data_IF_550601361836
#
_entry.id   IF_550601361836
#
_cell.length_a   1.000
_cell.length_b   1.000
_cell.length_c   1.000
_cell.angle_alpha   90.00
_cell.angle_beta   90.00
_cell.angle_gamma   90.00
#
_symmetry.space_group_name_H-M   'P 1'
#
loop_
_entity.id
_entity.type
_entity.pdbx_description
1 polymer ?
#
# COMPACT_ATOMS: atom_id res chain seq x y z
N UNK A 1 -11.96 10.79 16.35
CA UNK A 1 -11.31 11.52 15.30
C UNK A 1 -9.53 11.52 15.72
N UNK A 2 -9.17 11.43 17.25
CA UNK A 2 -7.93 11.84 17.30
C UNK A 2 -7.30 10.64 16.91
N UNK A 3 -7.76 8.94 17.52
CA UNK A 3 -7.43 7.78 17.17
C UNK A 3 -7.18 7.43 15.64
N UNK A 4 -7.92 7.73 14.84
CA UNK A 4 -8.00 7.46 13.80
C UNK A 4 -6.55 8.40 13.13
N UNK A 5 -6.49 9.25 13.44
CA UNK A 5 -5.19 10.26 12.67
C UNK A 5 -4.09 9.83 13.46
N UNK A 6 -4.19 9.53 14.55
CA UNK A 6 -3.27 9.07 14.86
C UNK A 6 -2.43 7.53 14.32
N UNK A 7 -3.27 6.59 14.07
CA UNK A 7 -3.27 5.18 13.24
C UNK A 7 -2.48 5.61 12.31
N UNK A 8 -3.66 6.64 11.32
CA UNK A 8 -2.74 7.32 10.42
C UNK A 8 -1.48 8.16 9.68
N UNK A 9 -1.58 8.88 10.93
CA UNK A 9 -0.27 9.50 11.31
C UNK A 9 0.95 7.85 11.36
N UNK A 10 0.97 7.22 11.99
CA UNK A 10 1.95 5.86 12.05
C UNK A 10 1.88 5.11 10.67
N UNK A 11 0.70 5.16 10.25
CA UNK A 11 0.88 4.31 8.82
C UNK A 11 1.71 5.03 8.01
N UNK A 12 2.09 6.38 7.54
CA UNK A 12 2.34 7.72 7.06
C UNK A 12 3.83 6.94 7.26
N UNK A 13 4.76 6.98 8.46
CA UNK A 13 5.75 6.86 9.11
C UNK A 13 6.09 5.39 8.41
N UNK A 14 5.43 4.61 8.61
CA UNK A 14 5.31 3.47 8.00
C UNK A 14 5.93 3.05 7.02
N UNK A 15 5.09 3.61 5.78
CA UNK A 15 4.79 3.85 4.46
C UNK A 15 6.49 5.30 4.16
N UNK A 16 7.02 5.95 4.58
CA UNK A 16 8.16 6.48 4.76
C UNK A 16 9.28 5.57 4.73
N UNK A 17 9.35 4.68 5.56
CA UNK A 17 10.47 3.78 5.69
C UNK A 17 10.14 2.41 4.75
N UNK A 18 8.99 2.20 4.08
CA UNK A 18 9.31 1.21 3.18
C UNK A 18 9.61 2.02 1.60
N UNK A 19 9.51 3.34 1.95
CA UNK A 19 9.50 4.15 0.38
C UNK A 19 11.27 4.31 0.44
N UNK A 20 11.93 4.47 1.12
CA UNK A 20 13.51 4.66 1.84
C UNK A 20 14.07 2.79 1.36
N UNK A 21 13.43 1.97 1.69
CA UNK A 21 13.76 0.29 1.75
C UNK A 21 13.64 0.07 0.37
N UNK A 22 12.65 0.96 -0.20
CA UNK A 22 12.12 0.62 -1.35
C UNK A 22 13.84 1.11 -2.49
N UNK A 23 14.25 2.26 -2.21
CA UNK A 23 15.11 3.24 -2.84
C UNK A 23 16.67 2.02 -2.83
N UNK A 24 16.73 1.91 -1.21
CA UNK A 24 18.01 0.85 -1.15
C UNK A 24 17.64 -0.20 -2.03
N UNK A 25 16.81 -1.02 -2.10
CA UNK A 25 16.65 -1.91 -2.98
C UNK A 25 16.86 -2.33 -4.09
N UNK A 26 16.49 -0.98 -4.72
CA UNK A 26 16.52 -0.80 -6.24
C UNK A 26 17.84 0.09 -6.30
N UNK A 27 18.70 0.12 -5.63
CA UNK A 27 20.07 0.76 -5.55
C UNK A 27 20.63 -0.61 -5.36
N UNK A 28 20.23 -1.48 -4.54
CA UNK A 28 21.30 -2.77 -4.57
C UNK A 28 21.25 -3.80 -5.83
N UNK A 29 19.78 -3.19 -6.43
CA UNK A 29 19.80 -4.54 -7.63
C UNK A 29 20.46 -3.89 -8.73
N UNK A 30 20.32 -2.20 -8.92
CA UNK A 30 21.70 -1.87 -10.05
C UNK A 30 22.94 -2.50 -9.22
N UNK A 31 23.31 -2.18 -8.33
CA UNK A 31 25.30 -2.59 -8.19
C UNK A 31 24.72 -4.08 -8.10
N UNK A 32 24.45 -5.03 -8.21
CA UNK A 32 23.68 -6.37 -8.75
C UNK A 32 24.48 -6.41 -9.91
N UNK A 33 23.19 -5.89 -10.40
CA UNK A 33 23.26 -6.07 -12.21
C UNK A 33 24.65 -5.70 -12.91
N UNK A 34 25.21 -4.65 -12.05
CA UNK A 34 26.44 -3.70 -12.65
C UNK A 34 27.53 -5.29 -12.50
N UNK A 35 27.67 -6.03 -11.52
CA UNK A 35 28.64 -7.08 -10.85
C UNK A 35 28.22 -8.22 -12.20
N UNK A 36 27.03 -8.23 -12.21
CA UNK A 36 26.85 -9.43 -13.23
C UNK A 36 27.29 -8.86 -14.37
N UNK A 37 26.29 -7.94 -15.27
CA UNK A 37 27.63 -7.08 -16.12
C UNK A 37 29.27 -7.67 -16.34
N UNK A 38 29.81 -7.56 -15.37
CA UNK A 38 31.00 -7.90 -15.24
C UNK A 38 31.93 -9.10 -15.43
N UNK A 39 30.92 -9.99 -14.50
CA UNK A 39 31.51 -11.86 -14.69
C UNK A 39 30.86 -12.08 -15.84
N UNK A 40 30.07 -11.52 -16.90
CA UNK A 40 29.22 -11.19 -18.48
C UNK A 40 31.04 -11.75 -19.17
N UNK A 41 31.40 -10.34 -18.75
CA UNK A 41 32.73 -10.00 -19.50
C UNK A 41 33.70 -11.27 -19.25
N UNK A 42 33.79 -10.91 -18.24
CA UNK A 42 35.03 -12.21 -17.65
C UNK A 42 34.89 -13.48 -18.37
N UNK A 43 33.34 -14.21 -17.98
CA UNK A 43 33.37 -15.27 -18.86
C UNK A 43 33.34 -15.28 -20.07
N UNK A 44 33.01 -14.39 -20.78
CA UNK A 44 33.48 -14.10 -22.40
C UNK A 44 34.36 -14.15 -22.92
N UNK A 45 36.03 -13.41 -22.07
CA UNK A 45 37.06 -13.50 -21.92
C UNK A 45 37.43 -14.79 -21.87
N UNK A 46 36.94 -15.68 -20.77
CA UNK A 46 37.37 -17.39 -21.01
C UNK A 46 36.87 -17.87 -21.98
N UNK A 47 35.83 -17.67 -22.89
CA UNK A 47 35.75 -18.61 -23.74
C UNK A 47 36.33 -18.05 -24.91
N UNK A 48 37.27 -17.03 -25.23
CA UNK A 48 37.90 -16.87 -26.08
C UNK A 48 39.40 -17.12 -25.86
N UNK A 49 39.70 -17.09 -24.53
CA UNK A 49 41.05 -18.10 -24.29
C UNK A 49 41.32 -19.80 -24.73
N UNK A 50 40.06 -20.11 -24.09
CA UNK A 50 39.46 -21.52 -24.19
C UNK A 50 39.54 -22.11 -25.76
N UNK A 51 39.13 -21.42 -26.35
CA UNK A 51 38.56 -21.22 -27.83
C UNK A 51 40.42 -21.09 -28.46
N UNK A 52 41.55 -20.72 -27.80
CA UNK A 52 42.70 -20.42 -27.81
C UNK A 52 43.35 -21.92 -27.72
N UNK A 53 43.23 -22.42 -26.44
CA UNK A 53 43.72 -23.77 -25.97
C UNK A 53 43.76 -24.61 -26.66
N UNK A 54 42.13 -24.94 -27.37
CA UNK A 54 41.57 -25.79 -28.12
C UNK A 54 42.67 -26.06 -29.44
N UNK A 55 42.82 -24.44 -30.01
CA UNK A 55 43.49 -24.57 -31.41
C UNK A 55 45.05 -25.14 -31.14
N UNK A 56 45.89 -24.80 -29.98
CA UNK A 56 46.89 -24.83 -29.07
C UNK A 56 47.06 -26.53 -29.21
N UNK A 57 45.94 -27.21 -29.04
CA UNK A 57 46.25 -28.75 -28.40
C UNK A 57 45.74 -29.21 -29.93
N UNK A 58 44.76 -28.95 -30.67
CA UNK A 58 44.61 -29.21 -31.93
C UNK A 58 46.36 -29.19 -32.88
N UNK A 59 47.02 -28.34 -32.69
CA UNK A 59 48.35 -27.94 -33.43
C UNK A 59 49.53 -28.64 -32.74
N UNK A 60 49.60 -29.23 -31.61
CA UNK A 60 50.02 -29.91 -30.65
C UNK A 60 49.64 -31.19 -30.91
N UNK A 61 48.35 -31.91 -30.67
CA UNK A 61 48.41 -33.10 -31.83
C UNK A 61 48.84 -33.28 -33.51
N UNK A 62 48.31 -32.30 -34.05
CA UNK A 62 49.62 -32.13 -35.44
C UNK A 62 50.83 -32.64 -35.63
N UNK A 63 51.40 -31.55 -34.51
CA UNK A 63 52.78 -31.72 -34.40
C UNK A 63 53.29 -33.13 -34.06
N UNK A 64 53.05 -34.05 -33.26
CA UNK A 64 52.81 -35.08 -32.89
C UNK A 64 52.76 -36.17 -33.69
N UNK A 65 51.74 -35.99 -34.63
CA UNK A 65 51.33 -36.97 -35.13
C UNK A 65 52.84 -36.69 -36.45
N UNK A 66 53.20 -35.90 -36.94
CA UNK A 66 54.38 -35.13 -37.73
C UNK A 66 55.52 -36.57 -37.70
N UNK A 67 56.17 -35.99 -35.50
CA UNK A 67 57.11 -36.67 -34.91
C UNK A 67 56.82 -38.08 -34.96
N UNK A 68 55.64 -38.61 -34.50
CA UNK A 68 55.34 -40.10 -35.19
C UNK A 68 55.61 -40.67 -36.31
N UNK A 69 55.95 -40.21 -36.92
CA UNK A 69 55.61 -40.66 -38.64
C UNK A 69 56.75 -40.41 -38.99
N UNK A 70 57.84 -38.75 -39.24
CA UNK A 70 59.42 -39.32 -38.64
C UNK A 70 60.27 -40.08 -37.94
N UNK A 71 59.54 -40.25 -36.63
CA UNK A 71 59.70 -41.15 -35.71
C UNK A 71 60.07 -42.48 -36.34
N UNK A 72 59.00 -43.42 -37.12
CA UNK A 72 58.81 -44.46 -38.07
C UNK A 72 59.91 -44.51 -38.97
N UNK A 73 60.11 -43.32 -39.69
CA UNK A 73 61.05 -43.09 -40.77
C UNK A 73 62.51 -43.43 -40.09
N UNK A 74 62.84 -43.15 -39.25
CA UNK A 74 64.08 -43.44 -38.47
C UNK A 74 64.41 -44.54 -38.26
N UNK A 75 64.05 -45.92 -38.49
CA UNK A 75 64.54 -47.05 -38.21
C UNK A 75 64.72 -47.41 -37.00
N UNK A 76 65.84 -48.16 -37.06
CA UNK A 76 66.58 -48.45 -35.93
C UNK A 76 66.70 -46.89 -34.92
N UNK A 77 66.75 -45.82 -35.07
CA UNK A 77 67.20 -44.60 -33.71
C UNK A 77 65.85 -44.23 -33.46
N UNK A 78 64.47 -44.77 -34.25
CA UNK A 78 62.88 -44.39 -33.81
C UNK A 78 62.49 -44.45 -32.52
N UNK A 79 63.05 -45.42 -31.94
CA UNK A 79 61.55 -46.17 -31.06
C UNK A 79 61.47 -44.99 -29.60
N UNK A 80 62.48 -44.22 -29.78
CA UNK A 80 62.21 -43.83 -28.02
C UNK A 80 61.65 -42.19 -28.45
N UNK A 81 62.12 -41.57 -29.57
CA UNK A 81 61.12 -40.69 -30.49
C UNK A 81 59.36 -41.29 -30.67
N UNK A 82 59.32 -42.52 -30.86
CA UNK A 82 58.02 -42.51 -31.49
C UNK A 82 57.31 -42.91 -30.34
N UNK A 83 57.44 -43.17 -29.03
CA UNK A 83 57.08 -43.37 -27.33
C UNK A 83 56.65 -41.96 -27.18
N UNK A 84 57.73 -40.67 -27.22
CA UNK A 84 57.55 -39.48 -26.86
C UNK A 84 56.48 -38.90 -27.51
N UNK A 85 56.48 -39.27 -28.60
CA UNK A 85 55.59 -38.89 -29.90
C UNK A 85 54.34 -38.87 -29.52
N UNK A 86 53.78 -39.84 -29.03
CA UNK A 86 52.40 -40.92 -28.60
C UNK A 86 51.95 -40.01 -27.22
N UNK A 87 52.89 -39.92 -26.51
CA UNK A 87 52.71 -39.14 -24.92
C UNK A 87 52.05 -37.92 -25.39
N UNK A 88 53.07 -37.11 -26.26
CA UNK A 88 52.36 -35.63 -26.44
C UNK A 88 51.50 -35.92 -27.00
N UNK A 89 51.04 -36.73 -27.99
CA UNK A 89 49.53 -36.51 -28.30
C UNK A 89 48.35 -36.89 -27.86
N UNK A 90 48.63 -37.91 -26.92
CA UNK A 90 47.92 -38.19 -25.69
C UNK A 90 47.54 -36.62 -25.09
N UNK A 91 48.56 -36.21 -24.29
CA UNK A 91 48.75 -35.09 -23.24
C UNK A 91 47.73 -34.32 -24.67
N UNK A 92 47.52 -33.65 -25.97
CA UNK A 92 47.19 -32.87 -26.60
C UNK A 92 45.93 -32.70 -26.45
N UNK A 93 45.27 -34.05 -26.97
CA UNK A 93 44.12 -34.76 -26.74
C UNK A 93 43.58 -34.58 -25.27
N UNK A 94 43.95 -34.89 -24.55
CA UNK A 94 43.58 -34.39 -22.91
C UNK A 94 43.22 -33.33 -22.77
N UNK A 95 44.28 -32.35 -23.59
CA UNK A 95 44.20 -30.83 -23.13
C UNK A 95 42.75 -30.25 -23.91
N UNK A 96 42.86 -30.97 -25.43
CA UNK A 96 41.83 -30.22 -26.16
C UNK A 96 40.13 -30.63 -25.27
N UNK A 97 40.23 -31.64 -24.91
CA UNK A 97 38.85 -32.65 -24.45
C UNK A 97 38.46 -31.36 -22.79
N UNK A 98 40.10 -31.27 -21.72
CA UNK A 98 39.60 -30.26 -20.92
C UNK A 98 39.15 -29.03 -21.29
N UNK A 99 39.86 -28.47 -22.13
CA UNK A 99 39.18 -27.34 -22.72
C UNK A 99 37.51 -26.90 -22.98
N UNK A 100 36.84 -28.05 -23.60
CA UNK A 100 35.37 -28.04 -24.17
C UNK A 100 34.84 -28.37 -22.63
N UNK A 101 35.23 -29.46 -21.99
CA UNK A 101 34.55 -29.82 -20.72
C UNK A 101 34.34 -28.15 -19.67
N UNK A 102 35.79 -27.42 -19.74
CA UNK A 102 35.50 -25.92 -19.01
C UNK A 102 34.79 -24.74 -20.11
N UNK A 103 34.76 -25.13 -21.06
CA UNK A 103 33.83 -24.24 -21.89
C UNK A 103 32.50 -23.68 -22.22
N UNK A 104 31.87 -25.75 -21.78
CA UNK A 104 30.79 -25.85 -21.51
C UNK A 104 30.16 -25.38 -20.08
N UNK A 105 31.14 -25.56 -18.91
CA UNK A 105 31.15 -24.58 -18.01
C UNK A 105 30.84 -23.05 -17.83
N UNK A 106 31.64 -22.21 -18.75
CA UNK A 106 31.49 -21.09 -19.02
C UNK A 106 30.40 -20.36 -19.42
N UNK A 107 29.89 -21.37 -20.77
CA UNK A 107 28.72 -21.56 -21.57
C UNK A 107 27.06 -21.60 -20.27
N UNK A 108 27.09 -22.11 -19.34
CA UNK A 108 26.59 -22.51 -18.11
C UNK A 108 26.32 -21.36 -17.27
N UNK A 109 27.83 -20.61 -16.99
CA UNK A 109 27.90 -19.85 -16.35
C UNK A 109 27.24 -18.10 -16.94
N UNK A 110 27.28 -18.08 -18.18
CA UNK A 110 26.94 -16.90 -18.94
C UNK A 110 25.46 -17.17 -19.20
N UNK A 111 25.12 -18.37 -19.24
CA UNK A 111 23.10 -18.35 -18.81
C UNK A 111 22.44 -18.20 -17.52
N UNK A 112 23.81 -18.61 -16.39
CA UNK A 112 23.16 -17.85 -15.23
C UNK A 112 23.30 -16.82 -14.72
N UNK A 113 23.89 -16.26 -15.01
CA UNK A 113 24.56 -14.51 -15.70
C UNK A 113 23.46 -13.62 -15.93
N UNK A 114 23.32 -14.24 -17.30
CA UNK A 114 22.16 -13.71 -18.16
C UNK A 114 20.49 -13.80 -17.31
N UNK A 115 20.66 -14.74 -17.01
CA UNK A 115 18.83 -15.34 -15.95
C UNK A 115 19.00 -13.99 -14.63
N UNK A 116 19.74 -14.20 -14.01
CA UNK A 116 20.47 -13.36 -12.52
C UNK A 116 19.82 -11.39 -13.31
N UNK A 117 20.61 -11.43 -14.31
CA UNK A 117 20.35 -10.14 -15.03
C UNK A 117 19.21 -9.48 -15.33
N UNK A 118 18.25 -10.25 -15.52
CA UNK A 118 17.18 -10.25 -16.02
C UNK A 118 15.76 -10.28 -14.84
N UNK A 119 16.48 -11.08 -13.85
CA UNK A 119 15.85 -10.83 -11.96
C UNK A 119 16.15 -9.86 -11.52
N UNK A 120 17.54 -9.00 -11.74
CA UNK A 120 17.53 -7.93 -10.99
C UNK A 120 17.32 -6.84 -12.16
N UNK A 121 16.84 -6.88 -13.10
CA UNK A 121 15.40 -5.57 -13.66
C UNK A 121 14.58 -6.08 -13.37
N UNK A 122 13.70 -7.33 -12.99
CA UNK A 122 12.60 -7.57 -12.19
C UNK A 122 12.39 -6.87 -10.86
N UNK A 123 13.48 -6.95 -10.02
CA UNK A 123 13.31 -6.58 -8.75
C UNK A 123 13.39 -4.89 -8.86
N UNK A 124 14.07 -4.36 -9.77
CA UNK A 124 14.11 -3.03 -9.78
C UNK A 124 12.50 -1.96 -10.21
N UNK A 125 12.27 -2.67 -11.20
CA UNK A 125 10.18 -2.81 -11.44
C UNK A 125 9.36 -3.04 -10.66
N UNK A 126 9.42 -4.02 -9.41
CA UNK A 126 8.81 -4.36 -8.34
C UNK A 126 9.11 -3.17 -7.27
N UNK A 127 10.38 -2.90 -6.84
CA UNK A 127 10.43 -1.28 -5.75
C UNK A 127 10.16 -0.62 -6.46
N UNK A 128 10.03 0.17 -7.94
CA UNK A 128 9.41 1.39 -8.25
C UNK A 128 7.80 1.47 -8.34
N UNK A 129 7.13 0.30 -8.37
CA UNK A 129 5.76 -0.02 -8.52
C UNK A 129 5.56 -0.20 -7.17
N UNK A 130 6.31 -0.41 -6.25
CA UNK A 130 6.21 -0.77 -4.67
C UNK A 130 5.68 1.14 -4.39
N UNK A 131 7.00 1.45 -4.55
CA UNK A 131 7.36 3.06 -4.20
C UNK A 131 6.25 4.05 -4.64
N UNK A 132 5.56 3.40 -5.89
CA UNK A 132 4.88 4.38 -6.57
C UNK A 132 2.88 4.22 -5.56
N UNK A 133 2.86 2.89 -5.49
CA UNK A 133 1.81 1.91 -4.21
C UNK A 133 1.82 3.10 -2.72
N UNK A 134 2.87 2.66 -2.58
CA UNK A 134 2.72 3.83 -1.24
C UNK A 134 2.83 5.45 -1.12
N UNK A 135 3.28 5.71 -2.21
CA UNK A 135 2.76 6.87 -2.44
C UNK A 135 1.52 7.06 -2.86
N UNK A 136 0.96 6.24 -2.94
CA UNK A 136 -0.63 6.63 -3.25
C UNK A 136 -1.16 6.33 -2.33
N UNK A 137 -0.65 5.34 -1.20
CA UNK A 137 -1.61 5.31 0.17
C UNK A 137 -1.11 6.18 0.86
N UNK A 138 -0.46 7.08 0.87
CA UNK A 138 0.59 7.99 1.70
C UNK A 138 -0.69 8.80 1.79
N UNK A 139 -0.89 8.81 0.41
CA UNK A 139 -1.98 10.80 -0.02
C UNK A 139 -3.51 9.98 0.58
N UNK A 140 -4.21 9.19 0.26
CA UNK A 140 -4.69 8.44 1.05
C UNK A 140 -5.19 8.59 2.68
N UNK A 141 -3.87 8.25 3.29
CA UNK A 141 -3.86 8.31 4.45
C UNK A 141 -3.67 10.11 4.74
N UNK A 142 -3.32 10.94 4.12
CA UNK A 142 -3.19 12.47 4.63
C UNK A 142 -4.92 12.68 4.35
N UNK A 143 -5.75 12.30 3.60
CA UNK A 143 -7.42 12.65 3.37
C UNK A 143 -7.48 12.30 4.10
N UNK A 144 -7.74 10.96 5.11
CA UNK A 144 -8.05 10.71 6.68
C UNK A 144 -7.95 11.29 7.51
N UNK A 145 -6.46 12.05 8.03
CA UNK A 145 -5.98 13.12 8.68
C UNK A 145 -7.13 14.65 8.69
N UNK A 146 -7.27 14.61 7.33
CA UNK A 146 -7.43 16.24 6.89
C UNK A 146 -9.64 15.86 7.23
N UNK A 147 -10.18 14.53 6.97
CA UNK A 147 -11.52 14.51 7.22
C UNK A 147 -11.26 14.46 8.74
N UNK A 148 -10.34 13.62 9.60
CA UNK A 148 -10.62 13.61 10.95
C UNK A 148 -10.69 14.78 11.66
N UNK A 149 -9.79 15.77 11.28
CA UNK A 149 -9.75 17.21 11.65
C UNK A 149 -10.62 17.97 11.59
N UNK A 150 -11.76 17.97 10.52
CA UNK A 150 -13.05 18.78 10.09
C UNK A 150 -13.88 18.11 11.16
N UNK A 151 -14.12 17.07 11.29
CA UNK A 151 -14.82 16.79 12.05
C UNK A 151 -15.19 16.75 13.41
N UNK A 152 -13.67 17.63 14.32
CA UNK A 152 -13.57 18.03 15.41
C UNK A 152 -14.56 19.56 15.27
N UNK A 153 -14.54 20.44 14.55
CA UNK A 153 -15.41 21.62 14.60
C UNK A 153 -16.36 21.50 14.72
N UNK A 154 -17.24 20.35 13.51
CA UNK A 154 -18.73 20.12 13.35
C UNK A 154 -19.60 19.33 14.69
N UNK A 155 -18.36 18.50 15.50
CA UNK A 155 -18.89 18.13 16.92
C UNK A 155 -19.17 18.93 17.43
N UNK A 156 -18.05 20.22 17.88
CA UNK A 156 -18.59 21.51 18.57
C UNK A 156 -19.60 22.16 17.95
N UNK A 157 -19.95 22.06 17.02
CA UNK A 157 -21.40 22.96 16.63
C UNK A 157 -22.63 22.42 16.75
N UNK A 158 -22.50 21.03 16.86
CA UNK A 158 -23.24 20.23 17.36
C UNK A 158 -23.66 19.54 18.82
N UNK A 159 -22.42 20.19 19.72
CA UNK A 159 -22.60 20.53 21.17
C UNK A 159 -23.30 21.59 21.28
N UNK A 160 -23.02 22.84 21.08
CA UNK A 160 -23.19 24.06 20.90
C UNK A 160 -24.91 24.00 20.79
N UNK A 161 -25.52 23.80 19.35
CA UNK A 161 -27.01 22.83 19.00
C UNK A 161 -27.47 22.75 20.32
N UNK A 162 -27.00 21.09 20.31
CA UNK A 162 -27.95 20.69 21.79
C UNK A 162 -28.33 21.47 22.78
N UNK A 163 -26.85 22.33 23.66
CA UNK A 163 -27.15 23.21 24.85
C UNK A 163 -27.88 24.85 24.09
N UNK A 164 -28.41 24.83 23.07
CA UNK A 164 -29.58 25.47 22.88
C UNK A 164 -31.05 24.91 22.87
N UNK A 165 -30.86 23.48 22.23
CA UNK A 165 -32.32 22.86 22.20
C UNK A 165 -32.51 23.26 23.75
N UNK A 166 -31.47 22.42 24.57
CA UNK A 166 -31.60 22.39 26.06
C UNK A 166 -32.17 23.07 26.88
N UNK A 167 -32.29 24.43 26.39
CA UNK A 167 -31.98 25.93 26.86
C UNK A 167 -33.63 26.49 26.64
N UNK A 168 -33.54 26.06 25.28
CA UNK A 168 -35.76 25.88 24.58
C UNK A 168 -35.90 25.33 25.05
N UNK A 169 -36.00 24.23 25.86
CA UNK A 169 -37.12 23.07 26.19
C UNK A 169 -37.25 23.79 27.18
N UNK A 170 -36.54 24.10 27.89
CA UNK A 170 -36.59 25.11 29.44
C UNK A 170 -37.66 26.19 29.46
N UNK A 171 -37.04 26.87 28.51
CA UNK A 171 -38.33 27.93 28.32
C UNK A 171 -39.40 27.80 27.77
N UNK A 172 -39.46 26.76 26.93
CA UNK A 172 -41.06 26.07 26.63
C UNK A 172 -41.58 25.74 27.96
N UNK A 173 -41.29 24.86 28.72
CA UNK A 173 -41.40 24.16 30.09
C UNK A 173 -42.28 25.25 30.50
N UNK A 174 -41.39 26.52 30.92
CA UNK A 174 -41.62 27.68 31.57
C UNK A 174 -43.58 28.66 30.81
N UNK A 175 -43.24 28.60 30.12
CA UNK A 175 -44.10 28.86 29.17
C UNK A 175 -45.45 28.21 29.13
N UNK A 176 -45.48 26.68 29.21
CA UNK A 176 -46.63 25.55 29.42
C UNK A 176 -47.00 25.61 30.55
N UNK A 177 -45.64 26.09 31.52
CA UNK A 177 -46.48 26.45 33.16
C UNK A 177 -47.00 27.06 33.29
N UNK A 178 -47.33 28.49 32.30
CA UNK A 178 -47.59 29.74 32.61
C UNK A 178 -49.02 29.83 31.83
N UNK A 179 -49.28 28.93 30.83
CA UNK A 179 -50.71 29.19 29.92
C UNK A 179 -51.28 27.66 30.39
N UNK A 180 -51.00 26.51 31.78
CA UNK A 180 -52.01 25.65 32.17
C UNK A 180 -52.64 26.81 33.41
N UNK A 181 -51.21 27.94 34.42
CA UNK A 181 -52.00 28.51 34.98
C UNK A 181 -53.24 29.89 34.23
N UNK A 182 -53.04 30.22 33.38
CA UNK A 182 -53.75 31.15 33.22
C UNK A 182 -55.09 30.62 32.70
N UNK A 183 -55.34 29.56 32.22
CA UNK A 183 -56.22 28.09 31.84
C UNK A 183 -57.01 28.35 32.77
N UNK A 184 -56.37 27.98 34.55
CA UNK A 184 -56.97 27.94 35.44
C UNK A 184 -57.58 28.99 35.81
N UNK A 185 -57.11 30.09 35.89
CA UNK A 185 -57.79 31.58 35.85
C UNK A 185 -59.16 31.79 34.98
N UNK A 186 -59.13 31.06 34.05
CA UNK A 186 -59.60 31.80 32.87
C UNK A 186 -61.03 30.76 33.34
N UNK A 187 -60.54 29.52 34.00
CA UNK A 187 -62.21 28.63 34.27
C UNK A 187 -62.57 28.89 35.72
N UNK A 188 -61.86 29.50 36.65
CA UNK A 188 -62.61 30.44 37.64
C UNK A 188 -62.81 31.35 37.56
N UNK A 189 -62.73 32.17 36.42
CA UNK A 189 -63.68 33.07 35.81
C UNK A 189 -64.75 32.97 35.22
N UNK A 190 -64.82 32.28 33.96
CA UNK A 190 -65.72 31.63 33.84
C UNK A 190 -66.80 30.98 34.73
N UNK A 191 -66.78 30.52 35.94
CA UNK A 191 -67.74 29.77 36.85
C UNK A 191 -68.28 30.79 37.38
N UNK A 192 -67.36 32.37 38.03
CA UNK A 192 -67.94 33.12 38.44
C UNK A 192 -69.05 33.92 37.55
N UNK A 193 -68.91 33.45 36.44
CA UNK A 193 -69.79 34.29 35.24
C UNK A 193 -70.52 33.62 35.17
N UNK A 194 -70.73 32.18 35.27
CA UNK A 194 -71.93 31.20 35.43
C UNK A 194 -72.67 32.02 36.60
N UNK A 195 -72.26 31.74 37.73
CA UNK A 195 -72.86 32.41 39.06
C UNK A 195 -73.87 33.71 38.62
N UNK A 196 -72.79 34.65 38.18
CA UNK A 196 -73.73 36.01 38.19
C UNK A 196 -74.38 35.84 36.76
N UNK A 197 -74.54 34.97 35.81
CA UNK A 197 -75.40 34.72 35.05
C UNK A 197 -76.88 34.02 35.33
N UNK A 198 -76.36 33.26 36.26
CA UNK A 198 -77.91 32.59 36.89
C UNK A 198 -78.39 33.30 38.07
N UNK A 199 -77.71 34.28 38.90
CA UNK A 199 -78.24 35.52 39.70
C UNK A 199 -79.02 36.04 38.85
N UNK A 200 -78.54 37.05 37.34
CA UNK A 200 -79.29 37.73 36.80
C UNK A 200 -80.60 37.28 35.98
N UNK A 201 -80.63 35.95 35.42
CA UNK A 201 -81.57 35.22 35.07
C UNK A 201 -82.61 35.17 36.06
N UNK A 202 -82.66 34.68 37.68
CA UNK A 202 -83.30 34.87 38.91
C UNK A 202 -83.50 36.10 38.75
N UNK A 203 -82.80 37.21 39.30
CA UNK A 203 -83.83 38.42 39.27
C UNK A 203 -84.60 39.13 38.08
N UNK A 204 -84.24 38.53 36.59
CA UNK A 204 -84.89 38.94 35.59
C UNK A 204 -86.39 38.35 35.77
N UNK A 205 -86.68 37.04 35.88
CA UNK A 205 -87.41 36.09 36.14
C UNK A 205 -88.58 37.08 37.63
N UNK A 206 -88.06 37.12 38.57
CA UNK A 206 -88.62 38.05 40.08
C UNK A 206 -89.56 39.03 39.24
N UNK A 207 -88.50 40.04 38.54
CA UNK A 207 -88.97 41.44 38.00
C UNK A 207 -90.46 40.76 37.15
N UNK A 208 -90.17 40.00 36.08
CA UNK A 208 -91.24 39.51 34.94
C UNK A 208 -92.48 38.97 35.93
N UNK A 209 -92.51 38.42 37.36
CA UNK A 209 -93.95 38.13 37.86
C UNK A 209 -93.99 39.44 38.89
N UNK A 210 -93.27 40.14 39.28
CA UNK A 210 -94.14 41.59 39.92
C UNK A 210 -94.75 42.21 38.93
N UNK A 211 -93.89 42.58 37.78
CA UNK A 211 -94.79 43.33 36.54
C UNK A 211 -95.99 42.51 36.14
N UNK A 212 -96.06 40.77 36.13
CA UNK A 212 -97.26 40.40 35.57
C UNK A 212 -98.42 40.53 36.97
N UNK A 213 -98.09 40.56 38.51
CA UNK A 213 -98.41 41.11 39.27
C UNK A 213 -99.52 42.36 38.82
N UNK A 214 -98.71 43.25 38.67
CA UNK A 214 -99.26 44.99 38.43
C UNK A 214 -100.03 44.73 37.31
N UNK A 215 -99.80 44.09 36.32
CA UNK A 215 -100.28 44.29 34.83
C UNK A 215 -102.18 43.17 35.27
N UNK A 216 -102.43 42.27 36.47
CA UNK A 216 -103.69 41.65 36.73
C UNK A 216 -104.20 42.24 37.29
N UNK A 217 -103.61 43.89 38.40
CA UNK A 217 -104.61 44.77 39.10
C UNK A 217 -104.90 45.86 38.38
N UNK A 218 -105.30 45.57 37.27
CA UNK A 218 -105.71 46.48 36.29
C UNK A 218 -107.06 46.15 35.22
#
# INVERSE_FOLDING_TARGET
ASKSSELAQEGRLSLADMGQAMTDLSQASKDMAAKLGLMREKATGIGQLLSTIAKVANQTNLLSLNAAIEAEKAGEFGPGFAVVAREIRRLADQTASAALDIERTVRDMQGSVQSGSAAMEGFKALADQTSATSLAVNAKLGRIIEAGEQLTPRFSTVTQGMRMQAEGADQIRVVISQLADSAGQTRDSLAEFREAAEDLSRTAEELKEVFSRFDMER
#
